data_IF_701457436162
#
_entry.id   IF_701457436162
#
_cell.length_a   1.000
_cell.length_b   1.000
_cell.length_c   1.000
_cell.angle_alpha   90.00
_cell.angle_beta   90.00
_cell.angle_gamma   90.00
#
_symmetry.space_group_name_H-M   'P 1'
#
loop_
_entity.id
_entity.type
_entity.pdbx_description
1 polymer ?
#
# COMPACT_ATOMS: atom_id res chain seq x y z
N UNK A 1 -25.53 73.09 -12.92
CA UNK A 1 -24.74 71.95 -12.58
C UNK A 1 -25.90 70.84 -12.21
N UNK A 2 -25.57 69.97 -13.39
CA UNK A 2 -26.59 68.91 -13.43
C UNK A 2 -25.79 67.53 -14.35
N UNK A 3 -25.06 66.78 -14.09
CA UNK A 3 -24.76 65.48 -14.47
C UNK A 3 -25.80 64.42 -14.81
N UNK A 4 -25.91 63.80 -15.51
CA UNK A 4 -25.13 62.69 -16.17
C UNK A 4 -25.68 61.67 -16.97
N UNK A 5 -24.59 61.25 -18.10
CA UNK A 5 -24.22 59.80 -18.34
C UNK A 5 -24.37 58.90 -19.22
N UNK A 6 -24.33 58.57 -20.47
CA UNK A 6 -24.70 57.65 -21.45
C UNK A 6 -24.07 56.19 -20.72
N UNK A 7 -24.90 55.12 -21.13
CA UNK A 7 -24.47 53.59 -20.98
C UNK A 7 -23.74 53.25 -22.14
N UNK A 8 -22.47 52.77 -22.03
CA UNK A 8 -21.78 51.70 -22.99
C UNK A 8 -21.67 50.50 -22.00
N UNK A 9 -22.27 49.42 -23.10
CA UNK A 9 -21.94 48.17 -22.80
C UNK A 9 -21.02 47.67 -22.68
N UNK A 10 -20.75 46.57 -21.70
CA UNK A 10 -19.21 45.95 -22.30
C UNK A 10 -19.81 44.24 -22.10
N UNK A 11 -19.37 43.78 -23.27
CA UNK A 11 -19.58 42.35 -23.40
C UNK A 11 -18.38 41.47 -22.45
N UNK A 12 -19.26 40.85 -21.83
CA UNK A 12 -18.14 39.82 -21.06
C UNK A 12 -18.00 38.55 -22.19
N UNK A 13 -16.77 38.12 -22.33
CA UNK A 13 -16.42 37.07 -22.81
C UNK A 13 -15.88 36.14 -21.86
N UNK A 14 -16.50 35.17 -21.28
CA UNK A 14 -16.70 34.14 -20.59
C UNK A 14 -15.31 33.23 -20.76
N UNK A 15 -14.68 32.94 -20.67
CA UNK A 15 -13.55 31.99 -21.01
C UNK A 15 -14.04 30.62 -19.94
N UNK A 16 -14.44 30.34 -19.88
CA UNK A 16 -14.97 28.72 -18.90
C UNK A 16 -14.11 28.16 -19.44
N UNK A 17 -12.64 28.14 -18.86
CA UNK A 17 -11.68 26.92 -18.28
C UNK A 17 -11.54 25.59 -17.80
N UNK A 18 -11.68 25.08 -18.94
CA UNK A 18 -11.73 23.46 -17.91
C UNK A 18 -10.64 23.15 -17.35
N UNK A 19 -10.75 23.48 -15.71
CA UNK A 19 -9.83 23.19 -14.65
C UNK A 19 -10.32 21.41 -14.89
N UNK A 20 -9.17 21.27 -15.34
CA UNK A 20 -8.63 19.42 -15.32
C UNK A 20 -8.21 18.85 -14.02
N UNK A 21 -8.52 18.59 -12.67
CA UNK A 21 -8.08 18.45 -11.50
C UNK A 21 -7.44 17.21 -12.09
N UNK A 22 -6.26 16.62 -12.36
CA UNK A 22 -5.75 15.86 -12.55
C UNK A 22 -4.99 15.64 -10.85
N UNK A 23 -5.55 14.51 -10.40
CA UNK A 23 -5.24 13.92 -8.96
C UNK A 23 -4.25 14.00 -9.10
N UNK A 24 -3.58 14.58 -7.84
CA UNK A 24 -1.66 14.40 -7.66
C UNK A 24 -1.07 13.30 -7.19
N UNK A 25 -0.59 12.38 -7.56
CA UNK A 25 -0.18 11.20 -7.55
C UNK A 25 1.02 11.20 -6.97
N UNK A 26 0.53 10.27 -5.36
CA UNK A 26 1.48 9.96 -4.54
C UNK A 26 3.11 10.33 -4.25
N UNK A 27 3.76 11.10 -3.51
CA UNK A 27 5.03 11.33 -3.73
C UNK A 27 5.88 9.93 -2.65
N UNK A 28 6.26 8.92 -3.02
CA UNK A 28 7.21 8.09 -2.27
C UNK A 28 8.08 8.59 -1.67
N UNK A 29 8.43 8.28 -0.30
CA UNK A 29 9.79 8.63 0.58
C UNK A 29 10.49 7.31 -0.02
N UNK A 30 11.80 7.67 0.24
CA UNK A 30 12.92 6.77 1.67
C UNK A 30 12.55 6.76 2.96
N UNK A 31 12.22 5.54 3.54
CA UNK A 31 11.61 5.72 5.18
C UNK A 31 13.29 6.41 5.98
N UNK A 32 14.48 6.21 5.02
CA UNK A 32 15.43 6.90 6.07
C UNK A 32 16.48 8.27 5.69
N UNK A 33 16.13 8.69 4.69
CA UNK A 33 17.12 9.88 3.95
C UNK A 33 15.68 11.21 3.94
N UNK A 34 14.18 10.56 3.16
CA UNK A 34 13.37 11.28 3.01
C UNK A 34 13.51 11.57 1.42
N UNK A 35 14.14 11.27 1.01
CA UNK A 35 14.56 11.65 -0.67
C UNK A 35 13.37 10.90 -1.58
N UNK A 36 12.59 11.36 -2.65
CA UNK A 36 11.99 10.70 -3.39
C UNK A 36 12.13 9.50 -3.98
N UNK A 37 11.56 8.70 -4.03
CA UNK A 37 11.75 7.32 -4.51
C UNK A 37 11.31 7.25 -6.24
N UNK A 38 12.14 6.92 -6.99
CA UNK A 38 12.11 6.69 -8.75
C UNK A 38 11.05 5.60 -8.71
N UNK A 39 9.78 5.42 -8.33
CA UNK A 39 8.93 4.20 -8.37
C UNK A 39 9.14 3.76 -9.73
N UNK A 40 8.88 4.60 -10.99
CA UNK A 40 8.28 4.40 -11.82
C UNK A 40 9.63 3.82 -12.74
N UNK A 41 10.81 4.90 -12.40
CA UNK A 41 12.19 4.66 -12.75
C UNK A 41 12.62 2.84 -12.67
N UNK A 42 12.83 2.70 -11.77
CA UNK A 42 13.47 1.87 -10.85
C UNK A 42 12.69 0.21 -10.92
N UNK A 43 11.35 -0.14 -10.70
CA UNK A 43 10.60 -1.03 -10.50
C UNK A 43 10.25 -2.52 -11.78
N UNK A 44 10.08 -3.37 -11.94
CA UNK A 44 10.19 -4.19 -13.10
C UNK A 44 9.17 -3.73 -13.83
N UNK A 45 9.19 -3.78 -15.29
CA UNK A 45 7.99 -3.07 -16.14
C UNK A 45 6.73 -3.92 -16.29
N UNK A 46 6.42 -4.94 -15.94
CA UNK A 46 5.82 -5.86 -15.61
C UNK A 46 5.07 -5.31 -14.19
N UNK A 47 3.72 -5.91 -14.12
CA UNK A 47 2.96 -6.07 -12.50
C UNK A 47 2.91 -5.05 -12.41
N UNK A 48 2.64 -3.51 -12.99
CA UNK A 48 2.28 -2.05 -12.85
C UNK A 48 0.79 -1.66 -12.94
N UNK A 49 0.89 -2.26 -13.90
CA UNK A 49 -0.98 -1.59 -14.73
C UNK A 49 -2.21 -2.07 -14.16
N UNK A 50 -2.39 -3.34 -12.82
CA UNK A 50 -2.84 -3.09 -12.68
C UNK A 50 -4.40 -2.18 -11.89
N UNK A 51 -5.28 -2.50 -11.97
CA UNK A 51 -6.51 -1.28 -11.03
C UNK A 51 -5.60 -1.37 -9.47
N UNK A 52 -5.30 -2.06 -8.81
CA UNK A 52 -4.82 -1.79 -7.49
C UNK A 52 -3.53 -1.40 -7.67
N UNK A 53 -2.35 -1.01 -8.80
CA UNK A 53 -1.21 -0.63 -8.82
C UNK A 53 -1.71 0.79 -9.11
N UNK A 54 -2.57 1.03 -10.00
CA UNK A 54 -3.04 2.82 -10.39
C UNK A 54 -3.76 3.47 -8.95
N UNK A 55 -4.35 2.54 -8.26
CA UNK A 55 -5.10 3.42 -6.99
C UNK A 55 -4.03 3.52 -5.72
N UNK A 56 -3.47 2.55 -5.39
CA UNK A 56 -2.12 2.75 -4.83
C UNK A 56 -1.40 3.88 -5.26
N UNK A 57 -0.69 4.06 -6.24
CA UNK A 57 -0.04 5.28 -6.82
C UNK A 57 -0.71 6.40 -6.63
N UNK A 58 -2.28 6.58 -6.94
CA UNK A 58 -3.42 8.12 -6.36
C UNK A 58 -3.18 7.73 -4.71
N UNK A 59 -3.23 7.37 -3.97
CA UNK A 59 -3.88 6.85 -2.75
C UNK A 59 -2.83 6.69 -1.65
N UNK A 60 -1.99 5.96 -2.05
CA UNK A 60 -1.06 5.35 -0.65
C UNK A 60 -1.83 4.24 -0.11
N UNK A 61 -2.89 3.96 -0.38
CA UNK A 61 -3.97 2.92 0.17
C UNK A 61 -4.01 1.06 -0.87
N UNK A 62 -3.74 0.25 0.06
CA UNK A 62 -3.47 -1.06 -0.69
C UNK A 62 -4.80 -1.78 -0.46
N UNK A 63 -5.75 -1.72 -2.00
CA UNK A 63 -6.59 -2.63 -2.31
C UNK A 63 -6.81 -3.91 -1.77
N UNK A 64 -5.41 -4.79 -1.89
CA UNK A 64 -5.26 -6.18 -1.81
C UNK A 64 -5.58 -6.51 -0.31
N UNK A 65 -5.52 -5.71 0.60
CA UNK A 65 -5.19 -5.56 2.31
C UNK A 65 -7.32 -6.49 2.72
N UNK A 66 -6.50 -7.74 2.97
CA UNK A 66 -7.91 -8.86 3.58
C UNK A 66 -8.31 -9.05 2.12
N UNK A 67 -8.10 -9.34 1.43
CA UNK A 67 -8.97 -9.36 -0.40
C UNK A 67 -8.19 -11.24 0.36
N UNK A 68 -8.94 -12.23 0.55
CA UNK A 68 -8.93 -13.34 0.77
C UNK A 68 -7.30 -14.29 -0.36
N UNK A 69 -8.37 -14.04 -1.64
CA UNK A 69 -8.05 -14.56 -2.91
C UNK A 69 -5.87 -14.01 -3.36
N UNK A 70 -5.68 -12.89 -3.00
CA UNK A 70 -4.36 -12.30 -2.92
C UNK A 70 -3.40 -12.79 -2.08
N UNK A 71 -3.50 -13.29 -0.25
CA UNK A 71 -3.26 -13.83 0.71
C UNK A 71 -2.23 -14.77 0.59
N UNK A 72 -2.45 -15.99 -0.92
CA UNK A 72 -1.40 -17.04 -1.08
C UNK A 72 -0.39 -16.78 -1.70
N UNK A 73 -0.67 -15.41 -2.83
CA UNK A 73 0.90 -15.25 -3.30
C UNK A 73 1.45 -14.38 -2.65
N UNK A 74 0.52 -13.22 -1.80
CA UNK A 74 1.65 -12.64 -0.98
C UNK A 74 2.61 -13.74 -0.10
N UNK A 75 1.91 -14.57 0.58
CA UNK A 75 2.85 -15.48 1.29
C UNK A 75 3.90 -16.39 0.89
N UNK A 76 3.65 -16.48 -0.62
CA UNK A 76 4.67 -17.14 -1.56
C UNK A 76 6.03 -16.00 -1.18
N UNK A 77 5.91 -14.94 -1.82
CA UNK A 77 7.00 -13.55 -1.76
C UNK A 77 7.62 -13.55 -0.68
N UNK A 78 6.54 -13.22 0.25
CA UNK A 78 7.18 -13.01 1.80
C UNK A 78 8.46 -14.52 2.44
N UNK A 79 7.54 -15.31 1.97
CA UNK A 79 8.71 -16.93 2.47
C UNK A 79 10.13 -16.87 1.86
N UNK A 80 9.94 -16.34 0.06
CA UNK A 80 11.18 -16.69 -0.69
C UNK A 80 12.00 -15.33 -0.35
N UNK A 81 11.56 -14.12 0.00
CA UNK A 81 12.27 -12.77 0.16
C UNK A 81 12.36 -12.49 1.46
N UNK A 82 11.70 -12.59 2.61
CA UNK A 82 11.90 -11.87 3.53
C UNK A 82 11.85 -12.76 4.73
N UNK A 83 11.22 -14.01 4.94
CA UNK A 83 11.80 -14.77 5.83
C UNK A 83 12.73 -15.29 6.32
N UNK A 84 13.81 -15.24 5.41
CA UNK A 84 14.87 -15.69 6.15
C UNK A 84 15.40 -14.58 6.81
N UNK A 85 15.32 -13.61 7.29
CA UNK A 85 15.31 -12.54 8.20
C UNK A 85 14.62 -11.92 8.84
N UNK A 86 12.87 -11.86 8.80
CA UNK A 86 11.90 -11.50 9.62
C UNK A 86 11.02 -12.81 10.07
N UNK A 87 11.73 -14.15 10.16
CA UNK A 87 11.18 -15.29 10.59
C UNK A 87 10.01 -15.55 9.22
N UNK A 88 9.35 -16.84 9.76
CA UNK A 88 8.37 -17.64 9.43
C UNK A 88 7.30 -17.08 8.71
N UNK A 89 6.81 -16.25 10.07
CA UNK A 89 5.49 -15.55 10.03
C UNK A 89 5.83 -14.27 10.67
N UNK A 90 6.55 -13.62 10.13
CA UNK A 90 7.01 -12.26 11.25
C UNK A 90 7.40 -12.08 11.91
N UNK A 91 7.82 -13.00 12.98
CA UNK A 91 8.06 -13.33 14.34
C UNK A 91 9.26 -12.73 14.72
N UNK A 92 9.95 -11.75 13.97
CA UNK A 92 11.33 -11.53 13.79
C UNK A 92 12.78 -12.22 13.93
N UNK A 93 13.84 -12.75 13.54
CA UNK A 93 14.92 -13.22 13.10
C UNK A 93 16.21 -12.89 13.53
N UNK A 94 16.64 -12.19 12.31
CA UNK A 94 17.96 -11.88 11.94
C UNK A 94 17.68 -9.41 12.05
N UNK A 95 16.37 -9.99 11.57
CA UNK A 95 15.54 -8.30 10.98
C UNK A 95 14.40 -8.12 12.12
N UNK A 96 13.67 -7.09 12.53
CA UNK A 96 12.48 -6.97 13.50
C UNK A 96 11.66 -8.04 13.34
N UNK A 97 10.49 -8.30 14.09
CA UNK A 97 9.27 -8.90 13.98
C UNK A 97 8.15 -7.05 12.87
N UNK A 98 7.57 -8.54 12.16
CA UNK A 98 6.30 -7.63 11.38
C UNK A 98 4.95 -7.93 11.50
N UNK A 99 4.88 -8.75 12.81
CA UNK A 99 3.58 -9.42 12.90
C UNK A 99 3.22 -8.42 14.38
N UNK A 100 3.65 -7.55 14.68
CA UNK A 100 3.56 -7.12 16.11
C UNK A 100 3.05 -5.92 15.98
N UNK A 101 2.94 -5.05 16.71
CA UNK A 101 1.72 -3.39 17.13
C UNK A 101 2.71 -2.54 16.84
N UNK A 102 4.52 -2.88 16.97
CA UNK A 102 5.61 -1.87 17.11
C UNK A 102 6.21 -2.05 16.04
N UNK A 103 6.50 -0.61 15.16
CA UNK A 103 7.29 -0.22 14.15
C UNK A 103 8.27 0.33 14.13
N UNK A 104 9.69 0.15 13.74
CA UNK A 104 10.71 1.21 14.55
C UNK A 104 10.37 2.40 13.51
N UNK A 105 9.80 1.95 12.74
CA UNK A 105 9.69 3.31 11.76
C UNK A 105 7.97 3.11 11.43
N UNK A 106 7.39 4.14 12.36
CA UNK A 106 6.03 4.73 12.53
C UNK A 106 4.99 4.51 11.67
N UNK A 107 6.10 5.05 10.08
CA UNK A 107 5.19 5.24 8.91
C UNK A 107 4.60 4.18 8.49
N UNK A 108 4.93 3.14 9.01
CA UNK A 108 4.96 1.39 8.56
C UNK A 108 3.25 1.00 8.68
N UNK A 109 3.17 1.91 9.81
CA UNK A 109 1.32 1.83 10.08
C UNK A 109 0.92 1.63 9.10
N UNK A 110 1.17 2.74 8.30
CA UNK A 110 0.24 2.64 6.79
C UNK A 110 1.40 1.78 5.72
N UNK A 111 -0.14 1.34 4.67
CA UNK A 111 0.48 0.93 3.61
C UNK A 111 1.68 1.70 2.84
N UNK A 112 1.31 2.94 2.59
CA UNK A 112 2.64 3.92 2.03
C UNK A 112 3.69 3.95 2.74
N UNK A 113 3.74 4.33 3.91
CA UNK A 113 5.15 3.74 4.76
C UNK A 113 5.34 2.66 4.73
N UNK A 114 4.97 1.09 5.01
CA UNK A 114 5.68 0.10 4.35
C UNK A 114 6.11 -0.27 2.87
N UNK A 115 5.18 0.25 1.97
CA UNK A 115 5.89 0.41 0.62
C UNK A 115 7.07 0.84 0.72
N UNK A 116 7.17 2.49 0.75
CA UNK A 116 8.57 3.26 0.48
C UNK A 116 9.67 2.31 1.66
N UNK A 117 9.22 1.46 2.68
CA UNK A 117 10.48 0.81 3.39
C UNK A 117 10.78 -0.17 2.48
N UNK A 118 9.91 -1.16 1.97
CA UNK A 118 10.33 -2.08 0.66
C UNK A 118 10.90 -2.67 -0.25
N UNK A 119 10.36 -0.94 -0.50
CA UNK A 119 10.53 -0.52 -1.92
C UNK A 119 12.55 0.48 -1.75
N UNK A 120 12.60 1.38 -0.89
CA UNK A 120 13.52 1.99 -0.94
C UNK A 120 14.62 1.48 0.10
N UNK A 121 13.94 0.46 0.87
CA UNK A 121 15.26 -0.36 1.96
C UNK A 121 14.84 0.47 2.96
N UNK A 122 15.64 0.76 4.07
CA UNK A 122 15.81 0.85 5.37
C UNK A 122 17.27 0.91 5.61
N UNK A 123 17.64 0.85 7.20
CA UNK A 123 19.44 0.70 7.72
C UNK A 123 19.85 -0.72 7.75
N UNK A 124 21.04 -0.66 7.54
CA UNK A 124 22.08 -1.84 7.83
C UNK A 124 21.52 -2.84 6.39
N UNK A 125 20.72 -3.95 6.67
CA UNK A 125 20.94 -5.06 6.06
C UNK A 125 19.48 -4.98 5.19
N UNK A 126 18.54 -4.65 5.51
CA UNK A 126 17.29 -4.06 5.18
C UNK A 126 17.69 -3.36 3.82
N UNK A 127 18.33 -3.96 2.45
CA UNK A 127 18.37 -3.19 1.27
C UNK A 127 17.33 -2.98 0.13
N UNK A 128 17.28 -2.25 -0.57
CA UNK A 128 16.06 -1.85 -1.59
C UNK A 128 15.20 -3.45 -2.17
N UNK A 129 14.19 -3.50 -1.95
CA UNK A 129 13.27 -4.47 -3.13
C UNK A 129 13.06 -3.87 -4.61
N UNK A 130 13.01 -2.93 -4.28
CA UNK A 130 11.96 -2.32 -5.13
C UNK A 130 12.36 -2.81 -6.73
N UNK A 131 13.61 -3.09 -7.32
CA UNK A 131 13.65 -3.37 -8.11
C UNK A 131 13.73 -4.90 -8.40
N UNK A 132 13.50 -5.73 -7.42
CA UNK A 132 13.51 -7.74 -7.32
C UNK A 132 12.03 -7.71 -7.66
N UNK A 133 11.01 -6.84 -6.96
CA UNK A 133 9.46 -7.12 -7.09
C UNK A 133 8.92 -6.13 -7.78
N UNK A 134 7.98 -6.86 -9.04
CA UNK A 134 6.85 -6.32 -9.12
C UNK A 134 5.98 -5.30 -8.33
N UNK A 135 5.36 -4.20 -8.82
CA UNK A 135 4.55 -3.27 -7.99
C UNK A 135 2.92 -4.44 -7.73
N UNK A 136 2.74 -4.73 -8.63
CA UNK A 136 1.32 -5.55 -7.96
C UNK A 136 1.65 -6.74 -6.87
N UNK A 137 3.03 -7.17 -6.99
CA UNK A 137 3.51 -8.52 -6.24
C UNK A 137 3.89 -7.76 -4.64
N UNK A 138 4.36 -6.31 -5.05
CA UNK A 138 4.63 -5.68 -3.56
C UNK A 138 3.10 -5.33 -2.76
N UNK A 139 2.54 -5.09 -3.29
CA UNK A 139 0.65 -5.10 -2.44
C UNK A 139 0.54 -6.24 -2.14
N UNK A 140 0.22 -7.20 -2.93
CA UNK A 140 0.32 -8.48 -2.09
C UNK A 140 1.07 -9.30 -1.12
N UNK A 141 2.35 -8.72 -0.93
CA UNK A 141 3.06 -9.02 0.00
C UNK A 141 2.94 -7.99 0.99
N UNK A 142 2.15 -7.00 0.87
CA UNK A 142 2.08 -5.76 2.21
C UNK A 142 0.77 -6.31 2.67
N UNK A 143 -0.08 -7.04 1.96
CA UNK A 143 -1.22 -7.54 2.08
C UNK A 143 -1.07 -9.06 3.12
N UNK A 144 -0.18 -9.42 2.98
CA UNK A 144 0.14 -10.85 3.46
C UNK A 144 0.68 -10.39 4.96
N UNK A 145 1.70 -8.95 4.92
CA UNK A 145 2.68 -8.68 6.17
C UNK A 145 1.48 -8.41 7.20
N UNK A 146 -0.11 -7.51 6.75
CA UNK A 146 -0.90 -7.07 7.43
C UNK A 146 -1.79 -8.14 7.59
N UNK A 147 -1.53 -9.20 7.16
CA UNK A 147 -2.84 -10.82 7.61
C UNK A 147 -2.06 -11.47 8.46
N UNK A 148 -0.74 -11.24 8.41
CA UNK A 148 0.28 -12.11 9.74
C UNK A 148 0.08 -11.11 10.88
N UNK A 149 -0.63 -10.12 11.37
CA UNK A 149 -0.44 -9.46 12.58
C UNK A 149 -1.18 -10.83 13.27
N UNK A 150 -0.59 -10.52 14.97
CA UNK A 150 -1.30 -11.23 16.18
C UNK A 150 -1.33 -10.00 16.86
N UNK A 151 -0.96 -8.91 17.51
CA UNK A 151 -1.72 -8.69 17.95
C UNK A 151 -2.51 -7.56 18.08
N UNK A 152 -3.07 -6.67 18.97
CA UNK A 152 -4.08 -5.81 18.77
C UNK A 152 -4.05 -4.81 17.72
N UNK A 153 -5.39 -4.52 16.96
CA UNK A 153 -5.59 -3.82 15.43
C UNK A 153 -6.31 -2.71 16.34
N UNK A 154 -6.56 -2.15 17.63
CA UNK A 154 -7.38 -1.06 17.70
C UNK A 154 -6.80 0.55 17.27
N UNK A 155 -5.72 0.61 16.95
CA UNK A 155 -4.45 1.87 16.54
C UNK A 155 -4.09 1.34 14.98
N UNK A 156 -4.48 0.12 14.33
CA UNK A 156 -4.24 0.19 12.79
C UNK A 156 -5.40 1.01 11.93
N UNK A 157 -4.23 2.15 11.87
CA UNK A 157 -5.03 2.62 10.40
C UNK A 157 -5.21 2.06 8.89
N UNK A 158 -4.45 1.29 8.89
CA UNK A 158 -4.61 0.34 7.58
C UNK A 158 -5.75 -0.57 7.42
N UNK A 159 -6.68 -0.51 8.58
CA UNK A 159 -8.07 -1.44 8.48
C UNK A 159 -9.10 -0.14 8.69
N UNK A 160 -10.32 -1.25 8.19
CA UNK A 160 -11.20 -0.22 8.51
C UNK A 160 -11.96 -0.77 9.60
N UNK A 161 -12.69 0.05 10.46
CA UNK A 161 -13.62 -0.15 11.71
C UNK A 161 -14.08 -1.07 11.30
N UNK A 162 -15.05 -1.77 10.19
CA UNK A 162 -15.60 -2.96 10.06
C UNK A 162 -14.28 -4.21 10.09
N UNK A 163 -13.18 -4.01 9.35
CA UNK A 163 -11.86 -4.81 9.36
C UNK A 163 -11.54 -5.00 10.96
N UNK A 164 -11.33 -4.12 11.76
CA UNK A 164 -11.14 -4.09 12.91
C UNK A 164 -11.68 -4.88 14.04
N UNK A 165 -13.20 -4.80 13.79
CA UNK A 165 -13.87 -5.93 14.48
C UNK A 165 -14.10 -6.76 14.40
N UNK A 166 -13.96 -7.12 13.22
CA UNK A 166 -13.78 -8.84 12.72
C UNK A 166 -12.40 -9.68 12.53
N UNK A 167 -11.25 -8.62 13.21
CA UNK A 167 -9.78 -8.84 13.63
C UNK A 167 -9.98 -9.93 14.05
N UNK A 168 -8.87 -11.34 13.93
CA UNK A 168 -8.20 -12.10 14.49
C UNK A 168 -6.87 -12.44 14.46
N UNK A 169 -6.27 -12.23 15.46
CA UNK A 169 -4.81 -12.75 15.41
C UNK A 169 -4.82 -13.65 14.23
N UNK A 170 -3.55 -13.60 13.57
CA UNK A 170 -2.78 -14.99 12.70
C UNK A 170 -2.82 -16.22 13.41
N UNK A 171 -3.57 -17.21 12.91
CA UNK A 171 -3.26 -18.88 12.94
C UNK A 171 -2.43 -19.37 11.89
N UNK A 172 -0.97 -19.48 12.26
CA UNK A 172 -0.35 -20.56 10.80
C UNK A 172 -1.47 -21.74 10.92
N UNK A 173 -1.59 -22.70 11.80
CA UNK A 173 -1.90 -23.76 11.62
C UNK A 173 -3.25 -23.45 11.03
N UNK A 174 -3.92 -22.91 11.59
CA UNK A 174 -5.31 -22.91 10.72
C UNK A 174 -5.15 -22.41 9.06
N UNK A 175 -4.25 -21.55 9.30
CA UNK A 175 -4.41 -21.16 7.89
C UNK A 175 -3.22 -22.01 6.58
N UNK A 176 -2.22 -23.16 7.19
CA UNK A 176 -2.11 -24.47 6.45
C UNK A 176 -2.70 -25.31 7.03
N UNK A 177 -3.85 -25.42 7.83
CA UNK A 177 -4.79 -26.49 7.63
C UNK A 177 -6.00 -26.60 6.70
N UNK A 178 -6.43 -25.44 6.67
CA UNK A 178 -7.72 -25.13 5.91
C UNK A 178 -7.48 -23.39 4.83
N UNK A 179 -7.62 -22.81 5.82
CA UNK A 179 -7.18 -21.04 5.02
C UNK A 179 -6.62 -21.10 3.67
N UNK A 180 -5.82 -21.34 3.37
CA UNK A 180 -4.90 -20.82 2.27
C UNK A 180 -5.61 -21.69 1.35
N UNK A 181 -5.89 -23.10 1.31
CA UNK A 181 -6.45 -23.99 0.44
C UNK A 181 -8.11 -23.13 -0.22
N UNK A 182 -8.53 -22.30 1.07
CA UNK A 182 -9.91 -21.59 0.91
C UNK A 182 -9.62 -20.26 0.25
N UNK A 183 -8.24 -19.62 0.58
CA UNK A 183 -7.92 -18.57 -0.02
C UNK A 183 -7.67 -18.54 -1.82
N UNK A 184 -6.88 -19.80 -1.87
CA UNK A 184 -6.18 -19.82 -3.31
C UNK A 184 -7.77 -20.51 -4.63
N UNK A 185 -9.06 -20.65 -3.77
CA UNK A 185 -9.76 -20.91 -4.43
C UNK A 185 -10.77 -19.31 -4.85
N UNK A 186 -10.72 -18.36 -4.14
CA UNK A 186 -11.11 -17.09 -4.39
C UNK A 186 -10.25 -16.42 -5.32
N UNK A 187 -11.16 -15.24 -5.76
CA UNK A 187 -10.00 -14.12 -6.93
C UNK A 187 -8.95 -13.47 -6.07
N UNK A 188 -8.19 -13.21 -6.63
CA UNK A 188 -7.87 -12.02 -5.72
C UNK A 188 -8.20 -10.56 -7.38
N UNK A 189 -9.17 -9.95 -6.15
CA UNK A 189 -10.15 -9.06 -6.99
C UNK A 189 -10.36 -7.99 -6.32
N UNK A 190 -9.38 -6.75 -6.27
CA UNK A 190 -10.20 -5.69 -5.53
C UNK A 190 -11.88 -4.68 -5.61
N UNK A 191 -12.18 -4.54 -4.75
CA UNK A 191 -13.35 -4.03 -4.40
C UNK A 191 -13.78 -3.40 -5.38
N UNK A 192 -14.28 -3.02 -6.47
CA UNK A 192 -15.25 -1.53 -7.13
C UNK A 192 -14.69 -2.36 -8.70
N UNK A 193 -14.39 -3.42 -9.35
CA UNK A 193 -15.02 -3.84 -10.23
C UNK A 193 -15.29 -4.72 -10.72
#
# INVERSE_FOLDING_TARGET
>A
MKFTVAAAGLTFCALAGLVTSAGAQEVFRNTVTGEALDVEGQAPKEGRDTPAVKQFMQTGVDPYVEVAGCLPKGEEIYLESCSGCHGHIGEGKVGPGLNDSYWTYPKNTTDKGLFETIFGGANGMMGPHGQDLELDNMLKLIAWIRHIQKDDVADADWLSDEQKKNFKPFDIKAWEATGKAAAEKAQCKISGN
#
